data_IF_214937188989
#
_entry.id   IF_214937188989
#
_cell.length_a   1.000
_cell.length_b   1.000
_cell.length_c   1.000
_cell.angle_alpha   90.00
_cell.angle_beta   90.00
_cell.angle_gamma   90.00
#
_symmetry.space_group_name_H-M   'P 1'
#
loop_
_entity.id
_entity.type
_entity.pdbx_description
1 polymer ?
#
# COMPACT_ATOMS: atom_id res chain seq x y z
N UNK A 1 -3.54 -17.93 -6.33
CA UNK A 1 -4.01 -18.02 -4.89
C UNK A 1 -3.24 -17.15 -3.98
N UNK A 2 -2.47 -15.62 -4.66
CA UNK A 2 -2.71 -14.13 -3.29
C UNK A 2 -3.71 -13.99 -3.09
N UNK A 3 -4.43 -13.81 -3.61
CA UNK A 3 -5.55 -12.77 -2.74
C UNK A 3 -6.10 -12.69 -2.00
N UNK A 4 -6.45 -14.05 -1.13
CA UNK A 4 -7.01 -14.45 -0.22
C UNK A 4 -5.79 -14.16 1.09
N UNK A 5 -4.57 -14.39 0.91
CA UNK A 5 -4.02 -14.49 2.00
C UNK A 5 -3.04 -12.73 2.20
N UNK A 6 -2.71 -12.35 1.48
CA UNK A 6 -2.24 -10.85 1.64
C UNK A 6 -3.35 -10.07 2.66
N UNK A 7 -4.24 -9.85 2.82
CA UNK A 7 -5.44 -9.72 4.16
C UNK A 7 -4.96 -9.75 5.25
N UNK A 8 -4.72 -11.35 5.38
CA UNK A 8 -4.67 -12.28 6.80
C UNK A 8 -3.34 -12.30 6.83
N UNK A 9 -2.06 -11.56 5.94
CA UNK A 9 -0.71 -11.61 6.58
C UNK A 9 -0.64 -9.97 6.19
N UNK A 10 -1.09 -9.19 6.32
CA UNK A 10 -1.26 -7.77 6.70
C UNK A 10 -2.04 -7.68 8.17
N UNK A 11 -2.75 -8.55 8.50
CA UNK A 11 -3.73 -8.65 9.76
C UNK A 11 -2.45 -9.31 10.81
N UNK A 12 -1.50 -10.27 10.67
CA UNK A 12 -0.27 -10.71 11.26
C UNK A 12 0.97 -9.96 11.53
N UNK A 13 1.28 -9.31 10.75
CA UNK A 13 2.19 -8.55 10.36
C UNK A 13 1.86 -7.27 11.29
N UNK A 14 0.61 -6.57 11.27
CA UNK A 14 0.43 -4.98 11.80
C UNK A 14 -0.90 -5.30 12.82
N UNK A 15 -1.70 -6.08 13.20
CA UNK A 15 -2.34 -6.71 14.34
C UNK A 15 -3.53 -6.32 14.21
N UNK A 16 -4.26 -5.93 15.16
CA UNK A 16 -5.69 -5.74 14.91
C UNK A 16 -5.81 -4.14 14.86
N UNK A 17 -4.93 -2.88 15.29
CA UNK A 17 -5.34 -1.95 14.89
C UNK A 17 -4.39 -1.20 13.50
N UNK A 18 -3.25 -1.94 13.01
CA UNK A 18 -2.78 -1.55 11.47
C UNK A 18 -1.88 -0.96 11.47
N UNK A 19 -0.95 -0.95 12.58
CA UNK A 19 0.21 -0.05 13.03
C UNK A 19 0.03 1.29 12.54
N UNK A 20 -0.72 1.92 12.72
CA UNK A 20 -0.99 3.71 12.29
C UNK A 20 -0.19 4.27 12.96
N UNK A 21 0.98 4.69 12.05
CA UNK A 21 2.39 5.72 12.59
C UNK A 21 1.53 7.29 12.28
N UNK A 22 1.99 8.01 13.34
CA UNK A 22 1.90 9.20 12.60
C UNK A 22 2.99 10.14 13.93
N UNK A 23 3.77 9.98 13.46
CA UNK A 23 4.87 10.32 14.08
C UNK A 23 5.73 11.54 13.31
N UNK A 24 5.09 12.90 14.44
CA UNK A 24 5.52 14.46 13.77
C UNK A 24 7.19 14.23 13.47
N UNK A 25 8.14 13.19 14.06
CA UNK A 25 9.31 13.28 13.89
C UNK A 25 9.87 12.27 12.99
N UNK A 26 9.20 11.96 12.10
CA UNK A 26 9.25 10.88 10.72
C UNK A 26 8.90 11.70 9.61
N UNK A 27 10.20 11.87 8.74
CA UNK A 27 9.84 12.60 7.81
C UNK A 27 9.16 11.65 6.54
N UNK A 28 8.48 11.06 6.62
CA UNK A 28 7.35 9.81 6.00
C UNK A 28 5.43 10.40 6.12
N UNK A 29 5.39 10.96 7.49
CA UNK A 29 4.07 11.23 7.08
C UNK A 29 3.27 10.34 7.58
N UNK A 30 1.64 10.42 7.57
CA UNK A 30 1.19 9.60 8.32
C UNK A 30 1.01 8.16 7.50
N UNK A 31 1.16 6.99 7.73
CA UNK A 31 1.45 6.17 7.44
C UNK A 31 0.61 4.75 8.58
N UNK A 32 0.02 3.74 7.66
CA UNK A 32 -0.85 2.51 7.94
C UNK A 32 -0.55 1.81 7.24
N UNK A 33 -0.55 0.36 7.30
CA UNK A 33 0.07 -1.09 6.97
C UNK A 33 1.43 -0.82 6.02
N UNK A 34 1.96 -0.03 6.25
CA UNK A 34 3.01 0.41 5.63
C UNK A 34 2.57 1.12 4.08
N UNK A 35 1.66 1.80 4.40
CA UNK A 35 0.89 2.67 2.84
C UNK A 35 1.07 3.94 3.44
N UNK A 36 1.96 4.79 2.62
CA UNK A 36 2.39 6.43 2.94
C UNK A 36 0.88 6.90 2.94
N UNK A 37 0.90 8.24 3.32
CA UNK A 37 -0.23 8.98 2.28
C UNK A 37 -0.70 9.55 1.03
N UNK A 38 0.81 9.51 0.61
CA UNK A 38 0.94 10.23 -1.31
C UNK A 38 1.14 8.79 -2.20
N UNK A 39 1.45 6.82 -1.48
CA UNK A 39 0.73 6.14 -1.86
C UNK A 39 -0.58 6.37 -2.31
N UNK A 40 -1.57 6.06 -1.01
CA UNK A 40 -3.05 6.28 -1.32
C UNK A 40 -3.43 7.13 -1.96
N UNK A 41 -3.06 8.86 -1.97
CA UNK A 41 -3.08 9.75 -3.26
C UNK A 41 -2.46 9.18 -3.91
N UNK A 42 -2.27 9.15 -4.22
CA UNK A 42 -2.11 8.06 -5.95
C UNK A 42 -2.86 6.91 -6.57
N UNK A 43 -3.12 6.30 -5.57
CA UNK A 43 -4.38 5.20 -5.95
C UNK A 43 -5.80 5.59 -6.11
N UNK A 44 -5.89 6.74 -5.35
CA UNK A 44 -7.15 7.36 -5.37
C UNK A 44 -7.47 8.48 -6.25
N UNK A 45 -5.94 8.82 -6.95
CA UNK A 45 -5.84 9.97 -8.21
C UNK A 45 -6.20 11.17 -7.39
N UNK A 46 -5.98 11.27 -6.50
CA UNK A 46 -5.87 12.85 -5.39
C UNK A 46 -4.90 13.72 -5.46
N UNK A 47 -4.58 14.53 -5.22
CA UNK A 47 -3.27 15.33 -4.95
C UNK A 47 -3.36 15.32 -3.90
N UNK A 48 -3.55 15.18 -2.69
CA UNK A 48 -3.46 14.91 -1.10
C UNK A 48 -4.54 14.21 -0.46
N UNK A 49 -3.99 13.60 0.42
CA UNK A 49 -5.39 12.53 1.00
C UNK A 49 -4.88 12.78 3.03
N UNK A 50 -5.83 13.36 3.15
CA UNK A 50 -5.79 13.29 4.93
C UNK A 50 -5.27 12.66 5.62
N UNK A 51 -4.70 12.52 6.59
CA UNK A 51 -4.29 11.58 7.82
C UNK A 51 -5.31 10.72 8.76
N UNK A 52 -6.10 11.92 8.66
CA UNK A 52 -7.96 10.81 8.95
C UNK A 52 -8.11 9.71 7.76
N UNK A 53 -7.89 10.30 6.82
CA UNK A 53 -8.32 8.66 5.75
C UNK A 53 -7.16 7.70 5.47
N UNK A 54 -5.58 7.95 6.25
CA UNK A 54 -4.56 7.21 6.08
C UNK A 54 -5.09 6.31 7.79
N UNK A 55 -5.89 6.80 8.57
CA UNK A 55 -6.10 6.34 9.94
C UNK A 55 -7.28 5.27 9.22
N UNK A 56 -8.56 5.90 8.56
CA UNK A 56 -9.74 5.06 7.73
C UNK A 56 -9.39 3.80 7.16
N UNK A 57 -8.11 3.67 6.51
CA UNK A 57 -8.22 2.64 5.59
C UNK A 57 -7.93 1.37 6.05
N UNK A 58 -9.11 0.80 5.53
CA UNK A 58 -9.51 -0.75 5.84
C UNK A 58 -7.74 -1.81 5.65
N UNK A 59 -7.89 -2.62 5.82
CA UNK A 59 -6.82 -4.00 5.30
C UNK A 59 -7.05 -4.57 4.38
N UNK A 60 -8.57 -4.33 3.48
CA UNK A 60 -8.63 -4.62 2.18
C UNK A 60 -8.77 -3.39 1.17
N UNK A 61 -8.54 -2.38 1.31
CA UNK A 61 -7.80 -1.18 0.63
C UNK A 61 -6.47 -1.38 0.21
N UNK A 62 -5.72 -1.60 1.67
CA UNK A 62 -4.60 -1.74 1.40
C UNK A 62 -4.34 -3.07 0.88
N UNK A 63 -4.75 -3.89 1.18
CA UNK A 63 -4.03 -5.22 0.04
C UNK A 63 -4.64 -4.95 -1.42
N UNK A 64 -5.65 -4.31 -1.64
CA UNK A 64 -5.67 -3.46 -3.25
C UNK A 64 -4.86 -2.75 -3.75
N UNK A 65 -4.07 -2.19 -3.16
CA UNK A 65 -3.33 -1.02 -3.10
C UNK A 65 -2.08 -1.78 -3.52
N UNK A 66 -1.71 -3.01 -2.57
CA UNK A 66 -0.33 -3.50 -2.57
C UNK A 66 -0.64 -4.43 -4.16
N UNK A 67 -1.58 -5.14 -4.77
CA UNK A 67 -2.47 -5.90 -5.52
C UNK A 67 -1.93 -5.05 -6.94
N UNK A 68 -2.21 -3.70 -7.16
CA UNK A 68 -2.26 -3.00 -8.00
C UNK A 68 -0.49 -2.42 -7.95
N UNK A 69 0.32 -2.04 -6.87
CA UNK A 69 1.15 -1.48 -7.02
C UNK A 69 1.89 -3.25 -7.66
N UNK A 70 2.04 -3.67 -7.36
CA UNK A 70 3.04 -5.37 -7.88
C UNK A 70 2.15 -5.22 -9.13
N UNK A 71 1.30 -5.38 -9.44
CA UNK A 71 0.66 -5.01 -11.07
C UNK A 71 1.86 -4.08 -11.77
N UNK A 72 1.64 -2.90 -11.50
CA UNK A 72 2.29 -2.15 -11.93
C UNK A 72 3.93 -2.33 -12.38
N UNK A 73 4.12 -3.00 -11.35
CA UNK A 73 5.53 -3.19 -11.35
C UNK A 73 6.12 -4.57 -12.28
N UNK A 74 5.10 -5.55 -12.41
CA UNK A 74 5.14 -6.44 -13.43
C UNK A 74 4.65 -6.38 -14.88
N UNK A 75 4.13 -4.91 -15.05
CA UNK A 75 4.05 -4.63 -16.60
C UNK A 75 5.47 -3.88 -16.95
N UNK A 76 6.25 -3.53 -16.35
CA UNK A 76 7.52 -2.41 -16.65
C UNK A 76 8.62 -3.72 -16.60
N UNK A 77 8.25 -4.99 -16.26
CA UNK A 77 9.23 -5.54 -16.85
C UNK A 77 9.58 -5.57 -18.33
N UNK A 78 10.45 -4.90 -18.76
CA UNK A 78 10.75 -5.95 -20.45
C UNK A 78 11.45 -6.97 -20.28
N UNK A 79 10.41 -8.14 -20.55
CA UNK A 79 11.49 -9.22 -20.89
C UNK A 79 12.61 -8.85 -21.88
N UNK A 80 13.57 -9.46 -21.42
CA UNK A 80 14.36 -9.21 -22.56
C UNK A 80 14.89 -10.24 -23.21
N UNK A 81 14.20 -9.47 -24.60
CA UNK A 81 14.42 -10.88 -25.91
C UNK A 81 15.56 -10.76 -25.96
N UNK A 82 16.60 -12.30 -25.16
CA UNK A 82 17.53 -12.24 -26.02
C UNK A 82 17.03 -13.46 -26.82
N UNK A 83 17.79 -13.37 -28.72
CA UNK A 83 17.45 -14.74 -29.33
C UNK A 83 17.23 -13.84 -30.47
N UNK A 84 18.12 -13.55 -31.22
CA UNK A 84 18.32 -13.12 -33.10
C UNK A 84 19.48 -12.61 -33.82
#
# INVERSE_FOLDING_TARGET
MARETLPKALTLVFGSEGCYSDAQTDSGGPTKYGITHKTLAAHLGLAHVPPERVKAMTINEAAEIYEQSARLRTSSMPHSRNGG
#
